data_IF_710817814672
#
_entry.id   IF_710817814672
#
_cell.length_a   1.000
_cell.length_b   1.000
_cell.length_c   1.000
_cell.angle_alpha   90.00
_cell.angle_beta   90.00
_cell.angle_gamma   90.00
#
_symmetry.space_group_name_H-M   'P 1'
#
loop_
_entity.id
_entity.type
_entity.pdbx_description
1 polymer ?
#
# COMPACT_ATOMS: atom_id res chain seq x y z
N UNK A 1 -8.72 13.91 -68.39
CA UNK A 1 -8.75 14.36 -67.12
C UNK A 1 -7.51 13.76 -66.61
N UNK A 2 -6.84 14.60 -65.73
CA UNK A 2 -5.36 14.39 -65.65
C UNK A 2 -4.77 13.37 -64.56
N UNK A 3 -4.20 12.42 -64.68
CA UNK A 3 -3.48 11.12 -63.86
C UNK A 3 -2.59 11.59 -62.53
N UNK A 4 -2.17 12.89 -62.94
CA UNK A 4 -1.96 13.56 -61.57
C UNK A 4 -1.99 14.04 -60.51
N UNK A 5 -3.99 14.02 -60.81
CA UNK A 5 -4.64 14.43 -60.00
C UNK A 5 -5.47 13.43 -58.77
N UNK A 6 -4.97 12.10 -59.77
CA UNK A 6 -5.69 10.84 -59.32
C UNK A 6 -4.80 10.32 -58.25
N UNK A 7 -2.86 10.17 -58.39
CA UNK A 7 -1.81 10.13 -57.38
C UNK A 7 -1.95 10.88 -55.98
N UNK A 8 -2.22 12.33 -56.28
CA UNK A 8 -2.29 13.34 -54.83
C UNK A 8 -3.70 13.02 -53.53
N UNK A 9 -4.66 12.41 -54.54
CA UNK A 9 -5.33 12.20 -53.45
C UNK A 9 -5.86 10.55 -52.99
N UNK A 10 -5.22 9.51 -53.78
CA UNK A 10 -4.71 8.23 -52.87
C UNK A 10 -3.28 8.67 -51.79
N UNK A 11 -2.63 9.85 -52.30
CA UNK A 11 -1.47 10.07 -51.40
C UNK A 11 -2.46 10.20 -49.87
N UNK A 12 -3.16 11.37 -49.97
CA UNK A 12 -3.76 12.13 -48.82
C UNK A 12 -4.63 10.98 -48.08
N UNK A 13 -5.34 10.28 -48.78
CA UNK A 13 -6.20 9.40 -47.51
C UNK A 13 -5.34 8.22 -47.22
N UNK A 14 -4.13 7.79 -47.65
CA UNK A 14 -2.84 6.63 -47.14
C UNK A 14 -2.48 7.40 -45.54
N UNK A 15 -2.20 8.68 -45.99
CA UNK A 15 -1.60 9.59 -44.52
C UNK A 15 -2.28 10.10 -43.46
N UNK A 16 -3.76 10.35 -43.57
CA UNK A 16 -4.78 10.15 -42.20
C UNK A 16 -4.98 8.77 -42.01
N UNK A 17 -4.93 7.64 -42.83
CA UNK A 17 -4.94 6.48 -41.98
C UNK A 17 -4.16 5.87 -40.99
N UNK A 18 -3.00 6.33 -40.62
CA UNK A 18 -1.61 6.16 -40.34
C UNK A 18 -1.75 7.13 -39.15
N UNK A 19 -2.25 8.19 -38.82
CA UNK A 19 -2.61 9.02 -37.26
C UNK A 19 -3.60 8.25 -36.68
N UNK A 20 -4.47 7.04 -36.98
CA UNK A 20 -5.24 6.24 -36.33
C UNK A 20 -4.47 5.48 -35.06
N UNK A 21 -3.09 6.07 -34.78
CA UNK A 21 -2.50 5.18 -33.88
C UNK A 21 -3.76 5.18 -32.55
N UNK A 22 -3.99 4.05 -32.37
CA UNK A 22 -4.53 3.49 -30.34
C UNK A 22 -4.23 4.63 -29.66
N UNK A 23 -4.84 6.28 -29.47
CA UNK A 23 -4.44 6.58 -27.90
C UNK A 23 -5.35 5.17 -26.67
N UNK A 24 -3.93 4.50 -26.01
CA UNK A 24 -4.54 3.17 -25.43
C UNK A 24 -5.33 4.01 -24.54
N UNK A 25 -6.35 4.16 -24.11
CA UNK A 25 -6.84 4.18 -23.15
C UNK A 25 -5.98 4.23 -21.95
N UNK A 26 -6.00 5.03 -21.10
CA UNK A 26 -5.26 5.11 -19.61
C UNK A 26 -5.83 4.14 -18.34
N UNK A 27 -6.68 3.25 -19.10
CA UNK A 27 -7.42 2.65 -17.89
C UNK A 27 -7.89 1.45 -18.77
N UNK A 28 -6.69 0.89 -19.61
CA UNK A 28 -7.02 -0.43 -20.24
C UNK A 28 -6.82 -1.90 -19.51
N UNK A 29 -8.02 -2.60 -19.39
CA UNK A 29 -7.74 -3.94 -18.55
C UNK A 29 -6.60 -5.18 -19.34
N UNK A 30 -5.58 -5.28 -18.71
CA UNK A 30 -4.79 -6.13 -18.86
C UNK A 30 -4.98 -7.33 -18.90
N UNK A 31 -4.28 -8.15 -19.93
CA UNK A 31 -4.31 -9.83 -19.91
C UNK A 31 -4.41 -10.75 -18.15
N UNK A 32 -4.68 -11.11 -18.09
CA UNK A 32 -4.78 -12.41 -17.15
C UNK A 32 -5.31 -11.51 -15.62
N UNK A 33 -6.07 -10.08 -15.74
CA UNK A 33 -6.52 -9.60 -14.77
C UNK A 33 -7.68 -10.78 -14.46
N UNK A 34 -8.02 -11.43 -12.77
CA UNK A 34 -8.97 -12.66 -12.34
C UNK A 34 -10.37 -11.85 -12.82
N UNK A 35 -10.92 -12.92 -13.19
CA UNK A 35 -12.29 -12.54 -13.32
C UNK A 35 -12.91 -12.60 -12.01
N UNK A 36 -14.54 -12.17 -11.94
CA UNK A 36 -14.83 -11.83 -10.55
C UNK A 36 -15.24 -12.80 -9.89
N UNK A 37 -15.40 -13.95 -10.27
CA UNK A 37 -15.87 -15.29 -9.74
C UNK A 37 -14.66 -15.49 -9.27
N UNK A 38 -13.14 -16.14 -9.59
CA UNK A 38 -11.90 -15.98 -9.07
C UNK A 38 -11.29 -15.00 -8.05
N UNK A 39 -11.91 -13.51 -7.66
CA UNK A 39 -11.60 -12.70 -6.92
C UNK A 39 -13.02 -13.04 -5.68
N UNK A 40 -13.73 -13.42 -6.31
CA UNK A 40 -15.17 -13.76 -4.83
C UNK A 40 -14.71 -15.26 -4.27
N UNK A 41 -14.39 -16.18 -4.93
CA UNK A 41 -13.55 -17.54 -4.41
C UNK A 41 -12.46 -17.15 -3.51
N UNK A 42 -11.34 -16.36 -3.71
CA UNK A 42 -10.34 -15.82 -2.95
C UNK A 42 -11.28 -15.16 -1.81
N UNK A 43 -11.88 -14.71 -2.23
CA UNK A 43 -12.65 -13.78 -0.65
C UNK A 43 -13.43 -14.60 0.31
N UNK A 44 -13.58 -15.71 -0.12
CA UNK A 44 -14.67 -17.05 0.79
C UNK A 44 -13.96 -17.82 1.06
N UNK A 45 -12.70 -18.07 0.78
CA UNK A 45 -11.52 -19.14 1.13
C UNK A 45 -10.58 -18.45 2.41
N UNK A 46 -10.22 -17.31 2.01
CA UNK A 46 -10.26 -16.20 3.29
C UNK A 46 -10.88 -15.68 4.01
N UNK A 47 -11.98 -15.94 4.48
CA UNK A 47 -13.29 -15.46 5.36
C UNK A 47 -12.75 -13.79 5.45
N UNK A 48 -13.55 -13.00 6.95
CA UNK A 48 -13.42 -12.04 7.00
C UNK A 48 -12.07 -11.71 7.46
N UNK A 49 -10.77 -10.93 6.88
CA UNK A 49 -9.87 -10.97 7.38
C UNK A 49 -9.84 -9.07 7.85
N UNK A 50 -9.16 -8.99 9.07
CA UNK A 50 -9.04 -7.51 10.04
C UNK A 50 -7.14 -8.15 10.94
N UNK A 51 -6.39 -6.73 10.76
CA UNK A 51 -5.33 -6.94 10.85
C UNK A 51 -4.80 -5.30 11.29
N UNK A 52 -3.40 -5.14 11.13
CA UNK A 52 -2.79 -3.86 10.93
C UNK A 52 -1.86 -3.80 9.95
N UNK A 53 -1.40 -2.49 9.54
CA UNK A 53 -0.02 -2.13 8.38
C UNK A 53 1.23 -2.18 9.92
N UNK A 54 1.77 -3.51 9.31
CA UNK A 54 2.83 -4.15 10.44
C UNK A 54 4.41 -3.40 9.87
N UNK A 55 5.07 -2.98 11.01
CA UNK A 55 6.25 -2.21 11.35
C UNK A 55 6.54 -2.45 12.94
N UNK A 56 7.72 -3.01 12.97
CA UNK A 56 8.51 -3.43 14.05
C UNK A 56 8.16 -2.40 15.05
N UNK A 57 8.43 -2.20 16.31
CA UNK A 57 7.93 -0.35 17.04
C UNK A 57 10.03 -0.06 17.16
N UNK A 58 10.61 -1.26 16.52
CA UNK A 58 12.16 -1.30 16.88
C UNK A 58 12.68 -0.77 15.21
N UNK A 59 11.69 -0.15 14.53
CA UNK A 59 12.25 0.00 12.90
C UNK A 59 11.64 1.77 12.80
N UNK A 60 11.95 2.08 12.00
CA UNK A 60 11.46 3.43 11.88
C UNK A 60 10.61 3.62 9.80
N UNK A 61 11.49 2.48 9.69
CA UNK A 61 11.12 2.51 8.05
C UNK A 61 11.52 1.25 7.82
N UNK A 62 10.91 0.89 6.52
CA UNK A 62 10.83 -0.37 5.69
C UNK A 62 12.15 -1.07 5.30
N UNK A 63 13.28 -0.18 5.04
CA UNK A 63 14.75 -0.48 5.27
C UNK A 63 15.46 -0.83 6.76
N UNK A 64 15.01 -0.62 7.71
CA UNK A 64 15.30 -0.50 8.93
C UNK A 64 14.51 -1.98 9.40
N UNK A 65 13.42 -2.29 8.97
CA UNK A 65 13.11 -3.37 9.24
C UNK A 65 13.83 -4.51 8.54
N UNK A 66 14.09 -4.75 7.23
CA UNK A 66 14.81 -5.64 6.47
C UNK A 66 16.12 -6.15 6.15
N UNK A 67 17.39 -4.66 6.86
CA UNK A 67 18.26 -4.46 6.35
C UNK A 67 18.69 -5.94 7.60
N UNK A 68 19.87 -6.61 7.54
CA UNK A 68 20.36 -8.03 8.12
C UNK A 68 20.83 -7.33 9.40
N UNK A 69 21.37 -6.11 9.59
CA UNK A 69 21.82 -5.47 10.84
C UNK A 69 20.62 -5.02 11.73
N UNK A 70 19.51 -4.89 11.44
CA UNK A 70 18.63 -4.11 11.97
C UNK A 70 16.97 -5.25 12.07
N UNK A 71 17.22 -6.06 11.31
CA UNK A 71 16.19 -7.12 11.47
C UNK A 71 16.52 -8.12 12.85
N UNK A 72 14.86 -7.48 13.35
CA UNK A 72 14.82 -7.51 14.95
C UNK A 72 13.69 -9.07 15.04
N UNK A 73 14.18 -10.25 14.79
CA UNK A 73 12.34 -11.26 14.62
C UNK A 73 12.36 -11.62 16.39
N UNK A 74 12.89 -11.39 17.22
CA UNK A 74 12.26 -10.93 18.87
C UNK A 74 10.98 -10.35 18.84
N UNK A 75 11.53 -9.06 18.14
CA UNK A 75 10.33 -7.96 18.30
C UNK A 75 9.13 -8.30 17.63
N UNK A 76 9.91 -8.92 16.04
CA UNK A 76 8.77 -9.32 15.55
C UNK A 76 7.50 -10.44 15.87
N UNK A 77 8.16 -11.58 16.52
CA UNK A 77 7.36 -12.24 17.34
C UNK A 77 6.43 -12.20 18.39
N UNK A 78 7.49 -11.47 19.20
CA UNK A 78 6.51 -10.50 20.43
C UNK A 78 5.53 -9.90 19.58
N UNK A 79 5.62 -8.98 18.91
CA UNK A 79 4.54 -8.25 18.71
C UNK A 79 3.18 -8.88 17.42
N UNK A 80 3.75 -9.48 16.99
CA UNK A 80 2.68 -10.79 16.43
C UNK A 80 1.95 -11.49 17.29
N UNK A 81 2.51 -11.95 18.26
CA UNK A 81 1.51 -12.60 19.64
C UNK A 81 0.89 -11.71 19.59
N UNK A 82 1.11 -10.62 20.16
CA UNK A 82 0.10 -9.42 20.55
C UNK A 82 -1.32 -9.37 19.69
N UNK A 83 -0.47 -9.50 18.22
CA UNK A 83 -2.02 -9.23 17.58
C UNK A 83 -2.73 -10.40 17.39
N UNK A 84 -2.41 -11.40 17.23
CA UNK A 84 -3.23 -12.94 17.09
C UNK A 84 -4.00 -12.93 18.68
N UNK A 85 -3.21 -12.48 19.94
CA UNK A 85 -4.33 -12.49 21.01
C UNK A 85 -5.14 -11.73 20.71
N UNK A 86 -5.57 -9.98 20.20
CA UNK A 86 -6.46 -9.28 19.65
C UNK A 86 -7.48 -10.31 18.67
N UNK A 87 -7.38 -11.28 18.07
CA UNK A 87 -7.86 -12.10 16.74
C UNK A 87 -7.58 -11.82 15.30
N UNK A 88 -6.85 -10.64 15.40
CA UNK A 88 -5.81 -10.55 14.17
C UNK A 88 -5.37 -11.63 13.45
N UNK A 89 -5.88 -11.32 11.91
CA UNK A 89 -5.05 -12.60 11.08
C UNK A 89 -4.74 -12.26 9.75
N UNK A 90 -4.34 -10.87 9.61
CA UNK A 90 -3.99 -10.24 8.34
C UNK A 90 -2.94 -9.23 8.76
N UNK A 91 -1.97 -9.29 8.31
CA UNK A 91 -0.88 -7.96 7.55
C UNK A 91 -0.28 -7.57 6.98
N UNK A 92 -0.40 -6.26 6.93
CA UNK A 92 0.18 -5.51 5.62
C UNK A 92 1.14 -4.97 5.97
N UNK A 93 2.45 -5.16 4.92
CA UNK A 93 3.99 -5.22 4.80
C UNK A 93 4.93 -4.72 3.99
N UNK A 94 5.21 -3.53 4.40
CA UNK A 94 6.30 -2.95 3.17
C UNK A 94 7.47 -3.49 2.75
N UNK A 95 7.82 -3.92 1.70
CA UNK A 95 9.19 -4.12 1.22
C UNK A 95 9.73 -2.66 0.55
N UNK A 96 10.68 -3.00 0.27
CA UNK A 96 11.92 -2.02 -0.48
C UNK A 96 12.55 -2.42 -1.64
N UNK A 97 12.85 -2.11 -3.03
CA UNK A 97 13.42 -2.04 -3.78
C UNK A 97 14.95 -1.71 -3.91
N UNK A 98 15.58 -1.58 -3.06
CA UNK A 98 16.91 -1.31 -2.34
C UNK A 98 17.33 -2.29 -1.68
N UNK A 99 16.31 -2.85 -0.98
CA UNK A 99 17.11 -4.37 -0.51
C UNK A 99 17.50 -5.67 -0.83
N UNK A 100 16.06 -5.50 -1.77
CA UNK A 100 17.60 -6.68 -3.11
C UNK A 100 17.90 -6.41 -3.68
N UNK A 101 18.48 -4.79 -4.04
CA UNK A 101 19.73 -4.50 -4.74
C UNK A 101 21.21 -4.78 -3.54
N UNK A 102 20.77 -4.79 -2.32
CA UNK A 102 21.61 -4.78 -1.72
C UNK A 102 22.18 -6.55 -1.10
N UNK A 103 21.19 -7.42 -0.76
CA UNK A 103 21.32 -8.53 -0.47
C UNK A 103 20.02 -8.99 -0.77
N UNK A 104 19.63 -9.48 -2.22
CA UNK A 104 18.68 -10.05 -2.82
C UNK A 104 18.08 -11.54 -1.84
N UNK A 105 19.36 -13.08 -1.63
CA UNK A 105 19.24 -13.67 -0.68
C UNK A 105 19.31 -13.59 0.67
N UNK A 106 19.24 -12.67 0.98
CA UNK A 106 19.27 -12.28 2.74
C UNK A 106 18.03 -11.58 2.82
N UNK A 107 17.67 -11.07 1.81
CA UNK A 107 16.63 -10.06 1.96
C UNK A 107 14.82 -11.53 1.75
N UNK A 108 14.99 -12.08 0.64
CA UNK A 108 14.10 -13.48 0.64
C UNK A 108 14.08 -14.46 2.03
N UNK A 109 15.77 -14.70 3.01
CA UNK A 109 15.37 -15.04 3.74
C UNK A 109 14.87 -14.88 4.64
N UNK A 110 14.77 -13.39 5.13
CA UNK A 110 14.11 -12.57 6.33
C UNK A 110 12.54 -12.28 6.07
N UNK A 111 12.27 -12.13 4.62
CA UNK A 111 10.74 -12.19 4.35
C UNK A 111 10.40 -13.61 4.88
N UNK A 112 11.20 -14.93 4.05
CA UNK A 112 10.62 -16.28 4.88
C UNK A 112 10.51 -16.42 6.15
N UNK A 113 11.27 -15.94 6.95
CA UNK A 113 11.25 -16.15 8.32
C UNK A 113 10.04 -14.64 9.29
N UNK A 114 9.78 -13.56 8.72
CA UNK A 114 8.74 -13.01 8.82
C UNK A 114 7.34 -13.84 8.36
N UNK A 115 7.03 -14.80 7.15
CA UNK A 115 6.15 -15.20 7.01
C UNK A 115 6.03 -16.47 7.58
N UNK A 116 7.26 -17.31 8.44
CA UNK A 116 6.98 -18.57 9.16
C UNK A 116 6.75 -17.84 10.64
N UNK A 117 7.09 -16.76 11.41
CA UNK A 117 6.53 -16.08 12.33
C UNK A 117 5.07 -15.92 12.33
N UNK A 118 4.55 -15.65 11.25
CA UNK A 118 3.24 -14.83 11.27
C UNK A 118 2.53 -15.91 11.01
N UNK A 119 2.63 -17.35 9.92
CA UNK A 119 1.98 -18.49 9.86
C UNK A 119 1.87 -19.01 11.34
N UNK A 120 3.01 -19.14 12.41
CA UNK A 120 2.84 -19.81 13.34
C UNK A 120 2.16 -19.01 14.45
N UNK A 121 1.52 -17.59 13.96
CA UNK A 121 0.42 -16.62 15.10
C UNK A 121 -1.36 -16.78 14.14
N UNK A 122 -1.06 -17.91 13.02
CA UNK A 122 -2.62 -17.77 12.24
C UNK A 122 -2.44 -16.52 11.12
N UNK A 123 -1.76 -15.68 11.12
CA UNK A 123 -1.45 -14.35 10.71
C UNK A 123 -1.31 -14.35 9.19
N UNK A 124 -1.93 -14.06 8.21
CA UNK A 124 -1.64 -13.89 6.73
C UNK A 124 -1.18 -12.59 6.09
N UNK A 125 -0.38 -12.34 5.11
CA UNK A 125 0.49 -11.66 5.08
C UNK A 125 -0.26 -11.11 3.48
N UNK A 126 -0.28 -9.63 3.44
CA UNK A 126 0.17 -8.94 2.28
C UNK A 126 0.95 -7.87 1.90
N UNK A 127 1.58 -8.51 1.23
CA UNK A 127 2.75 -7.66 0.81
C UNK A 127 3.22 -6.42 -0.23
N UNK A 128 3.64 -5.20 0.24
CA UNK A 128 3.49 -3.57 -0.14
C UNK A 128 4.69 -3.99 -0.88
N UNK A 129 4.51 -4.23 -2.60
CA UNK A 129 6.08 -3.99 -3.63
C UNK A 129 6.54 -2.19 -3.47
N UNK A 130 5.58 -0.99 -3.55
CA UNK A 130 5.75 0.03 -3.95
C UNK A 130 5.12 1.11 -2.95
N UNK A 131 5.79 2.29 -2.87
CA UNK A 131 5.82 3.45 -1.74
C UNK A 131 5.99 4.54 -2.26
N UNK A 132 4.92 6.13 -2.57
CA UNK A 132 4.68 6.85 -2.85
C UNK A 132 4.99 7.95 -1.61
N UNK A 133 4.93 7.71 -0.40
CA UNK A 133 4.59 8.21 1.18
C UNK A 133 5.88 8.69 1.57
N UNK A 134 5.90 9.83 2.15
CA UNK A 134 6.85 10.97 2.96
C UNK A 134 7.96 10.69 1.80
N UNK A 135 9.47 10.63 2.67
CA UNK A 135 10.68 10.93 2.00
C UNK A 135 10.89 10.37 0.89
N UNK A 136 11.66 11.19 -0.21
CA UNK A 136 11.39 10.58 -1.32
C UNK A 136 12.91 9.96 -1.97
N UNK A 137 14.19 10.13 -0.81
CA UNK A 137 15.30 10.17 -1.48
C UNK A 137 15.83 8.94 0.15
N UNK A 138 15.22 7.76 -0.22
CA UNK A 138 15.95 6.73 0.69
C UNK A 138 17.21 6.15 0.42
N UNK A 139 17.89 5.96 1.34
CA UNK A 139 18.99 5.55 1.51
C UNK A 139 19.60 3.86 2.45
N UNK A 140 20.27 3.35 1.92
CA UNK A 140 20.63 2.21 2.37
C UNK A 140 21.61 2.23 3.76
N UNK A 141 21.78 1.49 4.94
CA UNK A 141 22.58 2.27 5.87
C UNK A 141 21.73 2.08 7.69
N UNK A 142 22.56 2.48 8.19
CA UNK A 142 21.80 3.18 9.36
C UNK A 142 20.76 4.23 9.14
N UNK A 143 19.65 3.89 9.59
CA UNK A 143 18.37 5.20 9.32
C UNK A 143 18.56 5.96 10.44
N UNK A 144 18.11 7.41 9.90
CA UNK A 144 17.96 8.37 11.07
C UNK A 144 17.32 8.23 12.26
N UNK A 145 17.36 8.61 13.26
CA UNK A 145 17.08 8.82 14.34
C UNK A 145 15.25 9.05 14.02
N UNK A 146 13.84 8.85 14.74
CA UNK A 146 13.24 9.72 14.71
C UNK A 146 12.98 11.10 15.19
N UNK A 147 12.74 12.10 14.41
CA UNK A 147 12.05 13.11 15.01
C UNK A 147 11.41 13.49 16.19
N UNK A 148 12.15 13.41 17.13
CA UNK A 148 11.06 13.58 18.40
C UNK A 148 9.54 14.15 18.58
N UNK A 149 8.56 12.93 18.73
CA UNK A 149 7.06 13.42 18.81
C UNK A 149 6.68 13.84 17.21
N UNK A 150 7.47 13.79 16.16
CA UNK A 150 6.67 13.86 15.01
C UNK A 150 6.76 12.78 14.33
N UNK A 151 4.89 12.33 13.32
CA UNK A 151 4.45 11.38 13.04
C UNK A 151 5.05 10.75 11.94
N UNK A 152 5.43 9.67 12.37
CA UNK A 152 6.34 8.79 10.43
C UNK A 152 7.65 9.47 10.32
N UNK A 153 8.00 10.05 10.89
CA UNK A 153 9.18 11.29 10.73
C UNK A 153 10.67 10.49 10.15
N UNK A 154 10.56 9.17 9.77
CA UNK A 154 11.77 8.62 8.74
C UNK A 154 11.32 7.63 8.06
N UNK A 155 9.85 7.55 7.65
CA UNK A 155 9.24 6.76 6.99
C UNK A 155 9.92 7.05 5.07
N UNK A 156 10.26 6.27 3.89
CA UNK A 156 11.10 6.52 2.74
C UNK A 156 9.73 5.58 1.95
N UNK A 157 10.19 6.49 0.42
CA UNK A 157 9.23 6.23 -0.06
C UNK A 157 9.97 4.71 -1.01
N UNK A 158 9.50 4.22 -1.86
CA UNK A 158 9.88 3.14 -2.51
C UNK A 158 9.30 2.79 -3.68
N UNK A 159 10.23 3.45 -5.29
CA UNK A 159 11.54 3.20 -5.60
C UNK A 159 11.97 4.55 -4.91
N UNK A 160 11.22 5.70 -4.59
CA UNK A 160 12.14 7.10 -4.59
C UNK A 160 12.26 7.61 -5.54
N UNK A 161 12.56 9.57 -5.53
CA UNK A 161 12.22 9.81 -6.71
C UNK A 161 13.45 9.94 -7.75
N UNK A 162 15.04 9.34 -7.01
CA UNK A 162 15.99 9.21 -8.43
C UNK A 162 15.68 7.72 -9.61
N UNK A 163 14.80 7.07 -9.04
CA UNK A 163 14.54 5.50 -9.74
C UNK A 163 12.89 6.29 -10.34
N UNK A 164 12.13 6.67 -9.84
CA UNK A 164 10.74 7.24 -10.35
C UNK A 164 11.21 8.11 -11.29
N UNK A 165 11.95 8.83 -11.42
CA UNK A 165 11.80 10.01 -12.24
C UNK A 165 13.03 9.58 -13.57
N UNK A 166 13.06 8.31 -13.17
CA UNK A 166 14.16 7.93 -14.45
C UNK A 166 13.70 6.66 -15.37
N UNK A 167 12.85 6.37 -15.90
CA UNK A 167 12.23 5.42 -16.78
C UNK A 167 13.51 4.72 -17.13
N UNK A 168 15.03 5.00 -17.60
CA UNK A 168 16.24 3.84 -17.69
C UNK A 168 16.37 2.67 -16.46
N UNK A 169 16.15 3.57 -15.55
CA UNK A 169 16.35 2.96 -13.89
C UNK A 169 15.55 1.67 -13.82
N UNK A 170 14.26 1.73 -14.29
CA UNK A 170 12.77 1.07 -14.40
C UNK A 170 13.16 -0.66 -14.01
N UNK A 171 14.14 -0.98 -14.63
CA UNK A 171 14.62 -2.33 -14.87
C UNK A 171 15.38 -2.86 -13.56
N UNK A 172 16.06 -2.01 -12.41
CA UNK A 172 16.11 -2.20 -10.96
C UNK A 172 14.83 -2.67 -10.52
N UNK A 173 14.04 -2.00 -10.82
CA UNK A 173 12.56 -1.75 -9.96
C UNK A 173 11.49 -3.68 -10.58
N UNK A 174 12.14 -3.57 -12.27
CA UNK A 174 11.67 -4.80 -12.54
C UNK A 174 12.33 -6.19 -11.89
N UNK A 175 13.27 -6.10 -11.43
CA UNK A 175 14.15 -7.21 -11.04
C UNK A 175 13.74 -7.29 -10.02
N UNK A 176 13.60 -6.54 -9.02
CA UNK A 176 13.25 -6.76 -7.60
C UNK A 176 11.35 -7.21 -7.38
N UNK A 177 10.45 -6.66 -7.94
CA UNK A 177 9.42 -7.41 -8.04
C UNK A 177 9.35 -8.05 -8.70
N UNK A 178 9.84 -9.00 -9.78
CA UNK A 178 9.56 -10.17 -10.43
C UNK A 178 10.36 -11.47 -9.78
N UNK A 179 11.85 -10.77 -8.99
CA UNK A 179 12.13 -11.67 -8.23
C UNK A 179 11.70 -11.73 -6.94
N UNK A 180 11.28 -11.06 -6.46
CA UNK A 180 10.31 -10.87 -4.81
C UNK A 180 8.81 -12.14 -5.44
N UNK A 181 8.49 -11.82 -5.74
CA UNK A 181 7.30 -12.30 -6.41
C UNK A 181 7.13 -13.98 -6.82
N UNK A 182 8.28 -13.96 -8.19
CA UNK A 182 8.28 -15.38 -8.44
C UNK A 182 9.06 -15.88 -7.30
N UNK A 183 9.79 -15.95 -6.15
CA UNK A 183 10.19 -16.87 -5.26
C UNK A 183 8.59 -16.87 -4.23
N UNK A 184 7.88 -16.01 -4.04
CA UNK A 184 6.41 -16.33 -3.41
C UNK A 184 5.39 -16.28 -3.83
N UNK A 185 5.15 -16.87 -5.62
CA UNK A 185 4.53 -16.81 -6.27
C UNK A 185 2.73 -17.94 -5.62
N UNK A 186 3.33 -18.87 -5.14
CA UNK A 186 2.73 -19.83 -5.01
C UNK A 186 2.17 -20.39 -3.14
N UNK A 187 2.81 -19.40 -2.62
CA UNK A 187 3.42 -19.08 -1.06
C UNK A 187 1.68 -18.66 -0.47
N UNK A 188 1.02 -19.71 -0.29
CA UNK A 188 -0.29 -19.68 0.72
C UNK A 188 -0.06 -18.93 2.05
N UNK A 189 0.50 -18.18 2.86
CA UNK A 189 1.39 -17.20 3.77
C UNK A 189 0.83 -15.67 3.02
N UNK A 190 0.90 -15.59 1.75
CA UNK A 190 0.92 -14.20 0.82
C UNK A 190 -0.30 -14.47 0.41
N UNK A 191 -1.03 -13.65 1.17
CA UNK A 191 -2.56 -13.42 0.71
C UNK A 191 -2.93 -12.77 -0.52
N UNK A 192 -2.00 -11.53 -0.79
CA UNK A 192 -2.13 -10.75 -1.64
C UNK A 192 -1.07 -9.97 -2.40
N UNK A 193 -1.00 -9.63 -2.83
CA UNK A 193 0.00 -8.23 -3.52
C UNK A 193 -0.46 -6.91 -3.83
N UNK A 194 0.12 -6.11 -2.96
CA UNK A 194 -0.34 -4.91 -3.00
C UNK A 194 0.64 -4.04 -3.84
N UNK A 195 1.04 -3.98 -5.31
CA UNK A 195 1.62 -3.33 -5.81
C UNK A 195 1.90 -2.25 -6.01
N UNK A 196 1.56 -1.00 -5.18
CA UNK A 196 1.98 0.33 -5.00
C UNK A 196 0.91 1.23 -3.65
N UNK A 197 1.42 1.36 -3.10
CA UNK A 197 0.81 1.77 -1.83
C UNK A 197 0.67 3.57 -1.85
N UNK A 198 -0.45 4.23 -2.02
CA UNK A 198 -0.21 5.94 -2.13
C UNK A 198 -0.14 6.34 -3.81
N UNK A 199 -0.18 5.64 -5.07
CA UNK A 199 0.75 6.11 -5.69
C UNK A 199 0.44 7.63 -5.82
N UNK A 200 1.44 8.23 -6.54
CA UNK A 200 1.40 9.92 -6.80
C UNK A 200 1.02 10.68 -5.51
N UNK A 201 0.95 10.13 -4.11
CA UNK A 201 1.19 10.81 -3.15
C UNK A 201 2.45 12.21 -3.01
N UNK A 202 2.43 12.70 -2.91
CA UNK A 202 3.81 14.32 -2.75
C UNK A 202 3.73 14.54 -1.14
N UNK A 203 5.04 13.87 -0.63
CA UNK A 203 5.34 14.71 0.58
C UNK A 203 5.35 16.27 0.47
N UNK A 204 4.91 17.03 1.54
CA UNK A 204 5.21 18.16 1.70
C UNK A 204 6.69 18.29 1.93
N UNK A 205 7.33 19.60 0.72
CA UNK A 205 8.66 19.96 1.45
C UNK A 205 8.63 20.87 2.65
N UNK A 206 9.21 20.47 3.89
CA UNK A 206 9.41 21.39 5.26
C UNK A 206 10.38 21.81 4.70
N UNK A 207 11.10 23.07 4.87
CA UNK A 207 12.52 23.69 5.43
C UNK A 207 13.01 23.42 6.21
N UNK A 208 12.50 22.81 7.45
CA UNK A 208 12.85 22.54 8.40
C UNK A 208 14.20 20.92 8.25
N UNK A 209 13.33 20.07 7.60
CA UNK A 209 13.66 18.76 6.99
C UNK A 209 14.41 19.06 5.69
N UNK A 210 15.38 19.55 5.00
CA UNK A 210 15.85 19.90 3.89
C UNK A 210 16.41 17.98 3.15
N UNK A 211 16.56 17.56 4.28
CA UNK A 211 17.31 16.57 3.70
C UNK A 211 16.24 15.24 3.05
N UNK A 212 14.97 15.63 3.23
CA UNK A 212 14.03 14.99 2.49
C UNK A 212 13.58 14.68 1.09
N UNK A 213 15.36 15.67 0.07
CA UNK A 213 15.00 15.74 -0.88
C UNK A 213 13.94 16.21 -1.95
N UNK A 214 13.89 16.65 -2.78
CA UNK A 214 12.93 17.10 -3.53
C UNK A 214 12.04 15.79 -4.34
N UNK A 215 10.50 16.00 -4.03
CA UNK A 215 10.14 15.06 -5.05
C UNK A 215 9.97 15.00 -6.98
N UNK A 216 9.52 14.49 -6.81
CA UNK A 216 9.66 14.45 -8.58
C UNK A 216 8.41 15.53 -8.96
N UNK A 217 9.02 16.51 -10.25
CA UNK A 217 8.54 17.37 -10.74
C UNK A 217 6.95 16.28 -11.79
N UNK A 218 5.42 16.90 -11.06
CA UNK A 218 4.47 16.63 -12.08
C UNK A 218 4.62 14.30 -11.45
N UNK A 219 4.48 14.54 -10.83
CA UNK A 219 5.14 12.94 -10.46
C UNK A 219 4.01 11.98 -10.78
N UNK A 220 3.19 12.45 -10.57
CA UNK A 220 1.33 11.41 -11.31
C UNK A 220 1.98 10.63 -12.73
N UNK A 221 2.55 11.89 -13.31
CA UNK A 221 2.64 11.41 -15.05
C UNK A 221 3.82 9.81 -14.58
N UNK A 222 4.69 9.72 -13.59
CA UNK A 222 6.33 8.75 -13.90
C UNK A 222 5.22 8.11 -12.85
N UNK A 223 4.66 7.88 -11.76
CA UNK A 223 3.90 7.34 -11.25
C UNK A 223 2.91 6.40 -11.80
N UNK A 224 2.04 6.98 -13.13
CA UNK A 224 1.32 5.90 -13.49
C UNK A 224 1.88 4.83 -15.04
N UNK A 225 3.31 5.89 -15.38
CA UNK A 225 3.75 4.87 -16.15
C UNK A 225 4.86 3.79 -15.31
N UNK A 226 5.48 4.08 -14.28
CA UNK A 226 5.56 2.96 -13.76
C UNK A 226 4.49 2.29 -12.88
N UNK A 227 3.52 1.95 -12.52
CA UNK A 227 2.47 1.60 -12.03
C UNK A 227 2.20 0.65 -13.54
N UNK A 228 1.94 0.78 -14.43
CA UNK A 228 1.28 0.51 -15.94
C UNK A 228 2.49 -0.81 -15.87
N UNK A 229 3.96 -0.37 -15.78
CA UNK A 229 5.04 -1.76 -15.96
C UNK A 229 4.58 -2.56 -14.71
N UNK A 230 4.88 -2.05 -13.21
CA UNK A 230 4.40 -3.36 -12.65
C UNK A 230 3.35 -4.01 -12.34
N UNK A 231 2.17 -3.38 -12.85
CA UNK A 231 0.91 -4.80 -13.34
C UNK A 231 1.69 -5.63 -14.10
N UNK A 232 2.38 -4.82 -15.40
CA UNK A 232 2.36 -5.94 -16.23
C UNK A 232 3.82 -6.75 -16.03
N UNK A 233 4.74 -6.87 -15.10
CA UNK A 233 5.47 -7.12 -14.57
C UNK A 233 4.97 -8.38 -13.58
N UNK A 234 3.92 -8.19 -12.92
CA UNK A 234 3.76 -9.09 -11.70
C UNK A 234 2.76 -9.93 -12.77
N UNK A 235 2.05 -9.50 -14.09
CA UNK A 235 0.82 -10.46 -14.48
C UNK A 235 1.99 -11.65 -15.62
N UNK A 236 2.92 -11.04 -15.52
CA UNK A 236 4.31 -12.21 -16.19
C UNK A 236 4.80 -12.75 -15.10
N UNK A 237 4.43 -12.80 -14.32
CA UNK A 237 5.13 -13.86 -12.88
C UNK A 237 3.73 -14.66 -12.57
N UNK A 238 2.59 -14.23 -12.76
CA UNK A 238 0.92 -14.33 -12.96
C UNK A 238 0.81 -15.53 -11.67
N UNK A 239 1.09 -14.78 -10.15
CA UNK A 239 1.28 -15.05 -8.77
C UNK A 239 -0.41 -16.01 -8.88
N UNK A 240 -0.61 -17.04 -7.75
CA UNK A 240 -1.25 -17.70 -7.32
C UNK A 240 -2.81 -16.59 -6.52
N UNK A 241 -2.05 -15.69 -6.12
CA UNK A 241 -2.66 -14.58 -5.23
C UNK A 241 -2.93 -13.60 -6.29
N UNK A 242 -4.10 -12.48 -5.38
CA UNK A 242 -5.04 -11.18 -6.12
C UNK A 242 -3.30 -10.28 -5.97
N UNK A 243 -3.51 -9.08 -7.23
CA UNK A 243 -3.18 -7.85 -6.97
C UNK A 243 -3.84 -6.53 -6.57
N UNK A 244 -3.19 -5.94 -6.31
CA UNK A 244 -4.10 -4.49 -5.82
C UNK A 244 -2.87 -3.13 -5.51
N UNK A 245 -3.75 -1.97 -5.36
CA UNK A 245 -3.19 -1.26 -5.54
C UNK A 245 -3.75 -0.34 -4.22
N UNK A 246 -2.81 0.39 -3.00
CA UNK A 246 -3.69 1.21 -2.35
C UNK A 246 -4.17 2.38 -2.87
N UNK A 247 -5.14 2.79 -2.94
CA UNK A 247 -6.04 4.27 -3.18
C UNK A 247 -6.14 4.75 -1.91
N UNK A 248 -5.91 6.22 -2.09
CA UNK A 248 -6.06 7.09 -1.60
C UNK A 248 -6.41 7.91 -1.15
N UNK A 249 -6.88 8.93 -2.18
CA UNK A 249 -7.66 10.02 -3.01
C UNK A 249 -9.18 10.00 -2.64
N UNK A 250 -9.67 10.90 -2.13
CA UNK A 250 -11.12 11.46 -2.04
C UNK A 250 -11.54 12.20 -2.90
N UNK A 251 -11.75 11.59 -4.25
CA UNK A 251 -12.68 11.74 -5.19
C UNK A 251 -14.08 11.99 -4.50
N UNK A 252 -15.05 12.79 -5.22
CA UNK A 252 -16.35 13.32 -5.01
C UNK A 252 -17.24 12.17 -5.08
N UNK A 253 -16.73 11.08 -5.72
CA UNK A 253 -17.71 9.91 -6.04
C UNK A 253 -16.62 8.47 -6.31
N UNK A 254 -16.34 7.63 -6.01
CA UNK A 254 -15.81 6.65 -6.49
C UNK A 254 -16.64 5.77 -7.62
N UNK A 255 -17.72 5.99 -7.79
CA UNK A 255 -18.95 4.56 -8.67
C UNK A 255 -18.57 5.11 -10.26
N UNK A 256 -18.30 6.76 -10.14
CA UNK A 256 -18.11 6.89 -11.88
C UNK A 256 -16.33 6.60 -12.28
N UNK A 257 -15.99 5.73 -13.22
CA UNK A 257 -15.03 5.43 -13.12
C UNK A 257 -14.66 6.83 -14.03
N UNK A 258 -14.98 7.24 -14.94
CA UNK A 258 -14.36 8.25 -15.83
C UNK A 258 -14.19 9.70 -15.18
N UNK A 259 -14.80 9.66 -13.72
CA UNK A 259 -14.57 11.04 -13.07
C UNK A 259 -13.09 10.82 -12.53
N UNK A 260 -12.23 9.88 -12.34
CA UNK A 260 -11.60 9.90 -11.54
C UNK A 260 -10.13 9.85 -12.20
N UNK A 261 -8.90 10.22 -10.99
CA UNK A 261 -7.81 10.17 -11.89
C UNK A 261 -7.21 9.07 -12.64
N UNK A 262 -6.21 9.28 -13.71
CA UNK A 262 -5.72 8.38 -14.37
C UNK A 262 -4.95 7.15 -14.30
N UNK A 263 -4.42 7.48 -12.71
CA UNK A 263 -4.13 6.23 -11.75
C UNK A 263 -4.95 5.49 -11.39
N UNK A 264 -5.80 6.14 -10.47
CA UNK A 264 -7.57 5.31 -10.05
C UNK A 264 -7.76 4.84 -10.80
N UNK A 265 -8.10 5.18 -11.96
CA UNK A 265 -9.12 4.46 -13.03
C UNK A 265 -7.96 3.35 -13.77
N UNK A 266 -6.95 3.46 -13.81
CA UNK A 266 -5.73 1.99 -14.08
C UNK A 266 -5.60 1.10 -12.97
N UNK A 267 -5.52 1.67 -11.85
CA UNK A 267 -5.86 1.00 -10.75
C UNK A 267 -7.23 0.02 -10.50
N UNK A 268 -7.87 0.98 -10.65
CA UNK A 268 -9.40 -0.11 -10.71
C UNK A 268 -9.37 -1.42 -11.75
N UNK A 269 -9.28 -0.56 -12.62
CA UNK A 269 -9.65 -1.45 -13.89
C UNK A 269 -8.47 -2.75 -14.00
N UNK A 270 -7.91 -2.95 -13.24
CA UNK A 270 -6.23 -3.94 -13.29
C UNK A 270 -6.36 -4.46 -12.28
N UNK A 271 -6.83 -4.10 -10.83
CA UNK A 271 -6.71 -4.92 -9.52
C UNK A 271 -7.62 -5.75 -9.61
N UNK A 272 -7.39 -7.05 -9.08
CA UNK A 272 -8.05 -8.43 -8.89
C UNK A 272 -9.18 -8.46 -8.18
N UNK A 273 -8.54 -7.39 -6.72
CA UNK A 273 -9.35 -7.09 -5.84
C UNK A 273 -9.03 -5.41 -5.49
N UNK A 274 -9.87 -4.52 -4.86
CA UNK A 274 -10.00 -3.29 -4.75
C UNK A 274 -9.71 -3.15 -3.22
N UNK A 275 -8.43 -2.40 -2.82
CA UNK A 275 -7.94 -1.59 -1.66
C UNK A 275 -7.98 -0.39 -1.91
N UNK A 276 -8.31 0.46 -0.60
CA UNK A 276 -8.93 1.64 -0.79
C UNK A 276 -8.21 1.78 1.11
N UNK A 277 -8.07 3.60 1.14
CA UNK A 277 -7.77 3.78 2.24
C UNK A 277 -9.14 4.74 2.86
N UNK A 278 -8.88 4.74 3.89
CA UNK A 278 -10.31 5.28 5.00
C UNK A 278 -9.98 6.10 5.97
N UNK A 279 -9.46 7.59 6.20
CA UNK A 279 -9.78 8.01 7.16
C UNK A 279 -10.15 8.98 7.87
N UNK A 280 -11.62 9.11 6.90
CA UNK A 280 -12.38 10.12 6.92
C UNK A 280 -13.64 9.49 8.18
N UNK A 281 -14.94 10.17 8.49
CA UNK A 281 -15.70 9.23 9.27
C UNK A 281 -17.09 8.34 8.83
N UNK A 282 -17.50 7.64 9.34
CA UNK A 282 -18.26 6.64 9.36
C UNK A 282 -19.58 6.91 8.40
N UNK A 283 -19.67 7.93 7.84
CA UNK A 283 -20.61 8.06 6.69
C UNK A 283 -19.57 8.52 5.54
N UNK A 284 -18.62 9.15 5.08
CA UNK A 284 -17.78 8.88 4.33
C UNK A 284 -17.11 7.68 4.07
N UNK A 285 -16.29 6.71 4.99
CA UNK A 285 -16.13 5.56 4.22
C UNK A 285 -17.22 4.62 4.41
N UNK A 286 -18.83 5.10 4.45
CA UNK A 286 -19.58 4.05 4.47
C UNK A 286 -19.66 4.06 2.88
N UNK A 287 -20.28 5.72 2.36
CA UNK A 287 -20.02 6.21 1.05
C UNK A 287 -19.37 5.51 -0.07
N UNK A 288 -17.77 5.98 0.49
CA UNK A 288 -17.00 4.75 -0.34
C UNK A 288 -17.10 3.39 -0.56
N UNK A 289 -17.07 2.51 0.22
CA UNK A 289 -17.71 1.24 0.25
C UNK A 289 -18.79 1.31 -0.62
N UNK A 290 -19.70 1.85 -0.52
CA UNK A 290 -20.77 1.67 -1.32
C UNK A 290 -20.52 2.39 -2.91
N UNK A 291 -19.84 2.95 -3.17
CA UNK A 291 -19.40 3.55 -4.22
C UNK A 291 -18.45 2.63 -4.81
N UNK A 292 -17.50 1.80 -3.98
CA UNK A 292 -16.61 0.54 -4.86
C UNK A 292 -17.05 -0.43 -5.00
N UNK A 293 -18.48 -0.97 -4.11
CA UNK A 293 -19.30 -2.14 -4.47
C UNK A 293 -19.49 -2.58 -6.10
N UNK A 294 -19.85 -1.41 -6.14
CA UNK A 294 -20.63 -1.05 -8.07
C UNK A 294 -19.69 -1.67 -8.89
N UNK A 295 -18.22 -1.54 -8.75
CA UNK A 295 -17.21 -2.34 -9.61
C UNK A 295 -17.31 -4.02 -9.42
N UNK A 296 -17.60 -4.41 -8.49
CA UNK A 296 -17.91 -6.01 -8.43
C UNK A 296 -16.75 -6.71 -7.95
N UNK A 297 -15.86 -6.16 -7.11
CA UNK A 297 -14.66 -7.13 -6.53
C UNK A 297 -14.65 -6.86 -5.08
N UNK A 298 -14.30 -8.13 -4.45
CA UNK A 298 -13.55 -7.80 -2.52
C UNK A 298 -12.86 -6.68 -3.11
N UNK A 299 -13.54 -5.95 -1.54
CA UNK A 299 -12.76 -4.60 -1.33
C UNK A 299 -11.78 -4.75 0.35
N UNK A 300 -10.54 -4.45 0.58
CA UNK A 300 -9.39 -4.47 1.51
C UNK A 300 -9.60 -2.95 1.94
N UNK A 301 -9.94 -2.45 2.81
CA UNK A 301 -9.77 -0.94 3.32
C UNK A 301 -8.06 -1.38 4.17
N UNK A 302 -7.36 -0.90 3.14
CA UNK A 302 -6.14 -1.24 3.36
C UNK A 302 -5.21 -0.22 4.84
N UNK A 303 -5.55 0.84 4.68
CA UNK A 303 -5.39 1.59 5.90
C UNK A 303 -6.78 2.57 6.30
N UNK A 304 -6.90 2.64 8.17
CA UNK A 304 -7.60 3.38 8.60
C UNK A 304 -7.75 3.28 9.79
N UNK A 305 -8.13 3.87 11.21
CA UNK A 305 -8.12 4.65 12.09
C UNK A 305 -7.05 5.79 12.25
N UNK A 306 -7.75 6.97 12.60
CA UNK A 306 -7.27 8.55 12.82
C UNK A 306 -7.96 8.86 14.31
N UNK A 307 -7.82 8.58 15.21
CA UNK A 307 -8.72 8.70 16.56
C UNK A 307 -9.49 10.17 16.61
N UNK A 308 -8.48 10.87 16.44
CA UNK A 308 -8.43 12.33 16.35
C UNK A 308 -9.62 13.07 15.40
N UNK A 309 -9.46 12.31 13.80
CA UNK A 309 -10.73 12.16 13.21
C UNK A 309 -11.90 11.64 13.49
N UNK A 310 -12.52 11.22 14.61
CA UNK A 310 -13.48 10.19 15.04
C UNK A 310 -13.42 9.03 13.73
N UNK A 311 -12.59 8.64 13.11
CA UNK A 311 -12.34 7.31 12.98
C UNK A 311 -11.66 5.88 14.13
N UNK A 312 -12.39 5.71 14.30
CA UNK A 312 -11.93 4.29 15.24
C UNK A 312 -12.50 2.96 15.19
N UNK A 313 -11.72 2.12 15.81
CA UNK A 313 -12.04 0.55 16.12
C UNK A 313 -13.67 0.75 16.00
N UNK A 314 -14.44 1.30 16.98
CA UNK A 314 -15.98 1.26 17.67
C UNK A 314 -16.67 1.46 16.50
N UNK A 315 -16.57 2.90 15.56
CA UNK A 315 -17.29 3.11 14.68
C UNK A 315 -16.58 2.39 13.15
N UNK A 316 -15.33 2.11 12.81
CA UNK A 316 -15.05 1.58 11.67
C UNK A 316 -15.61 -0.26 11.58
N UNK A 317 -14.68 -0.67 12.55
CA UNK A 317 -14.81 -2.48 11.87
C UNK A 317 -16.36 -2.55 12.31
N UNK A 318 -17.52 -2.85 13.43
CA UNK A 318 -19.02 -3.16 13.05
C UNK A 318 -18.98 -2.97 11.02
N UNK A 319 -18.93 -2.16 10.67
CA UNK A 319 -19.59 -1.41 8.74
C UNK A 319 -18.58 -1.93 8.55
N UNK A 320 -17.47 -2.51 8.69
CA UNK A 320 -16.69 -3.45 7.67
C UNK A 320 -16.43 -4.98 8.02
N UNK A 321 -16.98 -5.46 8.78
CA UNK A 321 -17.52 -6.30 9.39
C UNK A 321 -19.29 -7.09 8.77
N UNK A 322 -19.88 -5.86 8.50
CA UNK A 322 -21.06 -5.82 7.84
C UNK A 322 -21.37 -6.01 6.46
N UNK A 323 -19.81 -5.22 5.92
CA UNK A 323 -19.73 -5.31 4.50
C UNK A 323 -19.24 -5.99 4.05
N UNK A 324 -18.69 -7.19 4.92
CA UNK A 324 -17.41 -8.34 4.50
C UNK A 324 -16.37 -7.47 3.87
N UNK A 325 -16.00 -5.68 4.02
CA UNK A 325 -14.62 -5.19 3.84
C UNK A 325 -13.18 -5.51 4.39
N UNK A 326 -12.02 -6.52 3.88
CA UNK A 326 -11.25 -6.27 4.98
C UNK A 326 -10.79 -4.91 5.14
N UNK A 327 -10.18 -5.34 7.18
CA UNK A 327 -9.79 -4.08 7.67
C UNK A 327 -8.75 -3.89 8.31
N UNK A 328 -7.92 -3.30 7.48
CA UNK A 328 -6.31 -3.38 8.05
C UNK A 328 -6.00 -1.60 8.77
N UNK A 329 -6.19 -1.56 9.98
CA UNK A 329 -5.57 -0.19 10.73
C UNK A 329 -3.85 -0.01 10.38
N UNK A 330 -3.86 1.53 10.38
CA UNK A 330 -2.88 2.27 10.79
C UNK A 330 -2.08 2.15 12.07
N UNK A 331 -1.00 1.41 12.04
CA UNK A 331 0.06 1.35 13.45
C UNK A 331 -0.41 0.18 14.52
N UNK A 332 0.52 -0.04 14.89
CA UNK A 332 0.02 -1.10 15.84
C UNK A 332 0.41 -1.34 17.10
N UNK A 333 1.83 -0.91 17.19
CA UNK A 333 2.83 -0.63 18.60
C UNK A 333 3.94 0.48 18.47
N UNK A 334 2.97 1.47 19.10
CA UNK A 334 3.82 3.05 18.82
C UNK A 334 5.75 2.48 19.32
N UNK A 335 6.37 3.38 18.89
CA UNK A 335 7.79 2.77 18.31
C UNK A 335 8.53 3.97 17.57
N UNK A 336 9.87 3.66 16.67
CA UNK A 336 10.43 4.54 15.95
C UNK A 336 9.15 5.25 15.16
N UNK A 337 8.31 4.94 14.50
CA UNK A 337 7.12 5.68 13.30
C UNK A 337 6.65 6.94 14.19
N UNK A 338 6.77 6.41 15.52
CA UNK A 338 6.20 7.87 16.34
C UNK A 338 4.18 7.76 15.57
N UNK A 339 3.84 6.99 15.38
CA UNK A 339 2.33 6.86 14.79
C UNK A 339 1.03 6.89 15.80
N UNK A 340 2.08 7.28 17.13
CA UNK A 340 0.72 7.39 18.11
C UNK A 340 0.43 9.26 18.32
N UNK A 341 0.94 9.53 17.30
CA UNK A 341 1.34 11.18 17.41
C UNK A 341 0.31 11.66 16.23
N UNK A 342 -0.74 12.93 16.29
CA UNK A 342 -1.29 13.06 15.05
C UNK A 342 -0.56 13.53 13.75
N UNK A 343 -1.14 13.86 11.95
CA UNK A 343 -0.14 14.52 11.60
C UNK A 343 -0.09 15.83 11.77
N UNK A 344 -0.91 16.77 12.62
CA UNK A 344 -0.88 18.06 12.84
C UNK A 344 0.75 17.99 13.74
N UNK A 345 1.68 16.85 13.96
CA UNK A 345 2.73 17.27 14.63
C UNK A 345 4.10 17.51 13.87
N UNK A 346 3.62 17.58 12.55
CA UNK A 346 4.82 18.11 11.64
C UNK A 346 4.89 19.77 11.45
N UNK A 347 3.48 20.15 12.17
CA UNK A 347 3.13 21.74 12.23
C UNK A 347 3.32 22.30 13.82
N UNK A 348 2.71 21.56 14.62
CA UNK A 348 2.15 21.87 15.92
C UNK A 348 3.48 21.07 16.53
N UNK A 349 3.81 21.59 17.91
CA UNK A 349 4.83 21.28 18.60
C UNK A 349 4.50 20.12 20.00
N UNK A 350 4.69 18.87 20.50
CA UNK A 350 4.79 17.79 21.09
C UNK A 350 5.42 18.06 22.44
N UNK A 351 5.25 17.80 23.52
CA UNK A 351 6.75 17.48 23.94
C UNK A 351 6.24 15.93 25.13
N UNK A 352 5.39 15.51 24.68
CA UNK A 352 4.88 14.44 25.28
C UNK A 352 3.73 13.17 24.99
N UNK A 353 3.46 12.33 25.20
CA UNK A 353 2.64 11.65 24.36
C UNK A 353 1.26 11.89 24.12
N UNK A 354 0.06 11.99 23.30
CA UNK A 354 -1.01 13.18 23.38
C UNK A 354 -2.35 12.32 24.13
N UNK A 355 -2.71 12.67 24.53
CA UNK A 355 -4.39 11.88 25.38
C UNK A 355 -4.79 11.20 24.52
N UNK A 356 -4.91 11.21 23.35
CA UNK A 356 -5.66 10.79 22.17
C UNK A 356 -4.06 10.04 21.32
N UNK A 357 -4.41 9.16 21.32
CA UNK A 357 -3.57 8.09 19.76
C UNK A 357 -4.15 8.33 18.84
N UNK A 358 -3.13 8.83 17.70
CA UNK A 358 -3.55 8.53 15.95
C UNK A 358 -3.94 7.23 16.01
N UNK A 359 -3.39 6.57 15.81
CA UNK A 359 -3.04 5.41 15.34
C UNK A 359 -2.61 3.41 16.41
N UNK A 360 -1.24 4.13 17.17
CA UNK A 360 -0.86 3.00 18.26
C UNK A 360 -1.70 2.47 18.95
N UNK A 361 -2.10 1.21 18.95
CA UNK A 361 -2.92 0.04 20.06
C UNK A 361 -2.22 -0.18 21.09
N UNK A 362 -0.77 -0.12 21.29
CA UNK A 362 0.26 -0.95 22.33
C UNK A 362 1.21 0.24 22.59
N UNK A 363 1.72 0.21 23.66
CA UNK A 363 3.19 0.55 24.02
C UNK A 363 4.01 -0.33 23.65
N UNK A 364 5.65 -0.15 23.43
CA UNK A 364 6.29 -1.46 23.41
C UNK A 364 6.25 -2.36 25.12
N UNK A 365 6.12 -2.29 25.83
CA UNK A 365 5.68 -2.59 27.12
C UNK A 365 4.20 -3.54 27.06
N UNK A 366 3.60 -3.33 26.11
CA UNK A 366 2.25 -4.03 26.16
C UNK A 366 0.99 -2.81 26.39
N UNK A 367 1.21 -1.72 27.17
CA UNK A 367 0.40 -0.99 27.81
C UNK A 367 -0.41 -0.31 26.95
N UNK A 368 -1.79 -0.71 26.63
CA UNK A 368 -2.82 -0.35 25.90
C UNK A 368 -2.76 1.02 25.67
N UNK A 369 -3.30 1.87 24.32
CA UNK A 369 -3.90 2.82 24.23
C UNK A 369 -5.38 3.31 25.51
N UNK A 370 -5.86 2.14 24.98
CA UNK A 370 -7.47 2.18 26.22
C UNK A 370 -8.03 0.25 26.40
N UNK A 371 -8.18 0.39 27.55
CA UNK A 371 -8.36 -1.51 28.04
C UNK A 371 -9.46 -1.60 26.99
N UNK A 372 -10.72 -0.51 27.51
CA UNK A 372 -12.01 -0.51 26.79
C UNK A 372 -12.09 -1.24 25.10
N UNK A 373 -10.76 -0.82 24.42
CA UNK A 373 -10.29 -0.74 23.08
C UNK A 373 -9.97 -2.31 23.03
N UNK A 374 -9.36 -2.46 23.94
CA UNK A 374 -9.12 -4.21 23.70
C UNK A 374 -9.97 -5.05 23.76
N UNK A 375 -10.34 -5.16 24.44
CA UNK A 375 -11.66 -5.91 24.95
C UNK A 375 -12.83 -5.59 24.00
N UNK A 376 -13.17 -4.05 23.18
CA UNK A 376 -13.90 -4.50 21.77
C UNK A 376 -13.17 -4.88 20.69
N UNK A 377 -12.18 -4.71 20.18
CA UNK A 377 -11.22 -5.91 19.55
C UNK A 377 -11.28 -7.05 19.48
N UNK A 378 -10.93 -7.79 20.80
CA UNK A 378 -11.23 -8.90 20.72
C UNK A 378 -12.34 -9.66 20.78
N UNK A 379 -13.96 -9.02 20.95
CA UNK A 379 -14.78 -9.31 21.08
C UNK A 379 -15.72 -9.11 19.50
N UNK A 380 -14.83 -8.30 18.83
CA UNK A 380 -15.48 -8.01 17.47
C UNK A 380 -14.43 -9.14 16.35
N UNK A 381 -13.52 -9.44 16.75
CA UNK A 381 -12.11 -10.12 15.32
C UNK A 381 -12.56 -11.44 16.14
N UNK A 382 -12.54 -12.30 17.69
CA UNK A 382 -13.09 -13.59 17.94
C UNK A 382 -14.23 -13.94 17.70
N UNK A 383 -15.46 -13.56 17.33
CA UNK A 383 -16.77 -14.30 16.86
C UNK A 383 -16.84 -14.33 15.29
#
# INVERSE_FOLDING_TARGET
MNMKKILSLSMLTFILLIFAQCQEKPYSVLEKRWTEERAWEWKKENGWMAGTNFNPSTSINQLEFWQEDTYDPETIERELEWSAELGMNLHRVYLHNLLWEQDSLGFIKRIDNYLKISESKGIKTLLVLLDDVWHPVPKLGKQPEPIPFVHNSGWVQAPGSAILGDSLRHFEVKNYIKGIMSHFAEDDRVVGWDLYNEPDNVSPIDPKYPDRGPEVKDKHIYTLALLKKTFKWAREVNPSQPLTVGLWKDPNTWSTIDSLSAIDKFAISNSDVISFHAYGDLNETRKKIEDLEKYNRPLLCTEYLARGEKNTFQNMLPLFKEKEVAAINWGFVAGKTNTAFPWSSWEEQFDSLPKIWHHDIYLPDKTPFDIKEIDFLKGILMD
#
